data_IF_033212870569
#
_entry.id   IF_033212870569
#
_cell.length_a   1.000
_cell.length_b   1.000
_cell.length_c   1.000
_cell.angle_alpha   90.00
_cell.angle_beta   90.00
_cell.angle_gamma   90.00
#
_symmetry.space_group_name_H-M   'P 1'
#
loop_
_entity.id
_entity.type
_entity.pdbx_description
1 polymer ?
#
# COMPACT_ATOMS: atom_id res chain seq x y z
N UNK A 1 47.01 -6.67 6.31
CA UNK A 1 46.03 -5.46 6.53
C UNK A 1 44.74 -5.55 5.37
N UNK A 2 45.03 -6.60 4.43
CA UNK A 2 43.67 -6.92 3.80
C UNK A 2 42.68 -7.94 4.19
N UNK A 3 43.05 -8.30 4.99
CA UNK A 3 42.49 -9.50 5.91
C UNK A 3 41.09 -9.07 7.13
N UNK A 4 41.34 -7.96 7.79
CA UNK A 4 40.53 -6.98 7.98
C UNK A 4 39.77 -6.42 7.51
N UNK A 5 39.84 -5.75 6.38
CA UNK A 5 38.62 -5.27 5.09
C UNK A 5 38.05 -5.97 5.01
N UNK A 6 38.14 -7.20 4.09
CA UNK A 6 37.38 -8.27 3.67
C UNK A 6 36.31 -8.77 4.37
N UNK A 7 36.56 -8.78 6.22
CA UNK A 7 35.23 -9.23 7.16
C UNK A 7 34.87 -8.16 7.02
N UNK A 8 35.24 -6.99 7.26
CA UNK A 8 33.89 -5.94 7.16
C UNK A 8 33.28 -5.66 6.38
N UNK A 9 33.56 -5.78 5.25
CA UNK A 9 32.64 -5.48 3.74
C UNK A 9 31.60 -6.96 3.82
N UNK A 10 32.12 -8.23 4.37
CA UNK A 10 31.56 -9.36 4.37
C UNK A 10 30.11 -9.02 5.49
N UNK A 11 30.56 -8.66 6.42
CA UNK A 11 29.72 -8.05 7.68
C UNK A 11 28.46 -6.63 7.01
N UNK A 12 29.02 -5.94 6.46
CA UNK A 12 28.42 -5.15 5.39
C UNK A 12 27.21 -5.47 4.58
N UNK A 13 27.68 -6.72 3.64
CA UNK A 13 26.48 -7.34 2.58
C UNK A 13 25.79 -7.91 3.25
N UNK A 14 26.33 -8.94 4.62
CA UNK A 14 25.05 -9.84 5.67
C UNK A 14 24.02 -9.01 5.69
N UNK A 15 24.35 -7.98 6.72
CA UNK A 15 23.82 -7.04 7.53
C UNK A 15 22.50 -6.20 6.81
N UNK A 16 22.98 -5.75 5.28
CA UNK A 16 22.08 -5.19 4.54
C UNK A 16 20.97 -6.39 3.96
N UNK A 17 21.49 -7.29 3.74
CA UNK A 17 20.31 -8.24 2.94
C UNK A 17 19.28 -9.01 3.76
N UNK A 18 19.47 -8.70 5.39
CA UNK A 18 18.50 -9.55 6.06
C UNK A 18 17.61 -8.49 6.14
N UNK A 19 17.27 -6.87 6.32
CA UNK A 19 16.61 -5.68 6.34
C UNK A 19 15.24 -5.54 5.52
N UNK A 20 15.24 -6.99 4.58
CA UNK A 20 14.06 -7.61 3.59
C UNK A 20 12.64 -7.81 5.33
N UNK A 21 12.39 -6.75 5.38
CA UNK A 21 10.86 -6.72 6.24
C UNK A 21 9.84 -7.32 5.28
N UNK A 22 9.71 -8.93 5.33
CA UNK A 22 8.78 -9.92 4.50
C UNK A 22 7.50 -9.86 5.22
N UNK A 23 6.63 -9.03 5.22
CA UNK A 23 4.92 -9.64 5.63
C UNK A 23 4.73 -10.85 5.48
N UNK A 24 5.84 -11.60 6.25
CA UNK A 24 5.20 -12.72 5.86
C UNK A 24 5.10 -13.61 7.34
N UNK A 25 4.42 -12.75 8.76
CA UNK A 25 4.14 -13.51 9.47
C UNK A 25 2.61 -13.02 10.10
N UNK A 26 1.63 -12.51 9.13
CA UNK A 26 0.50 -12.34 8.82
C UNK A 26 -0.32 -13.32 8.15
N UNK A 27 -1.16 -13.77 9.14
CA UNK A 27 -2.58 -14.59 9.24
C UNK A 27 -3.12 -14.36 8.45
N UNK A 28 -3.85 -14.77 7.49
CA UNK A 28 -5.25 -14.01 6.40
C UNK A 28 -6.36 -14.27 7.62
N UNK A 29 -6.88 -12.96 8.08
CA UNK A 29 -8.29 -13.09 8.78
C UNK A 29 -9.13 -13.39 8.40
N UNK A 30 -9.65 -14.74 8.80
CA UNK A 30 -11.53 -15.20 8.79
C UNK A 30 -12.14 -14.77 8.41
N UNK A 31 -12.34 -13.25 8.27
CA UNK A 31 -13.71 -12.77 8.40
C UNK A 31 -14.33 -12.76 7.46
N UNK A 32 -16.22 -13.12 8.55
CA UNK A 32 -17.59 -13.13 7.89
C UNK A 32 -17.20 -12.04 6.44
N UNK A 33 -17.34 -11.30 6.36
CA UNK A 33 -17.48 -9.90 5.67
C UNK A 33 -16.29 -10.09 4.20
N UNK A 34 -16.95 -9.59 3.45
CA UNK A 34 -16.01 -8.90 2.02
C UNK A 34 -16.00 -7.61 2.23
N UNK A 35 -14.42 -6.80 2.34
CA UNK A 35 -14.15 -5.14 2.33
C UNK A 35 -13.97 -4.57 0.71
N UNK A 36 -15.28 -3.71 0.31
CA UNK A 36 -14.87 -2.81 -0.76
C UNK A 36 -14.16 -2.32 -1.31
N UNK A 37 -13.26 -1.60 0.35
CA UNK A 37 -12.10 -0.83 0.09
C UNK A 37 -10.93 -1.44 0.19
N UNK A 38 -10.81 -3.12 0.71
CA UNK A 38 -9.92 -3.56 1.54
C UNK A 38 -9.64 -3.56 3.41
N UNK A 39 -9.27 -4.46 3.60
CA UNK A 39 -9.15 -4.15 5.36
C UNK A 39 -8.38 -3.48 6.00
N UNK A 40 -8.28 -2.83 6.99
CA UNK A 40 -7.56 -2.15 7.69
C UNK A 40 -6.36 -3.10 7.80
N UNK A 41 -5.43 -2.53 8.30
CA UNK A 41 -4.50 -3.05 9.01
C UNK A 41 -3.69 -2.15 10.09
N UNK A 42 -2.98 -3.63 11.11
CA UNK A 42 -2.52 -3.17 12.24
C UNK A 42 -1.24 -2.75 12.22
N UNK A 43 -0.72 -2.12 13.15
CA UNK A 43 0.52 -1.71 13.98
C UNK A 43 1.48 -2.34 13.06
N UNK A 44 1.39 -3.70 12.48
CA UNK A 44 2.10 -4.76 12.00
C UNK A 44 1.94 -4.99 10.41
N UNK A 45 1.20 -3.81 9.96
CA UNK A 45 0.49 -4.06 8.36
C UNK A 45 0.00 -5.17 8.28
N UNK A 46 -0.40 -5.79 9.02
CA UNK A 46 -1.71 -7.45 9.09
C UNK A 46 -2.96 -6.73 9.13
N UNK A 47 -3.75 -7.41 8.10
CA UNK A 47 -4.87 -7.54 7.95
C UNK A 47 -5.98 -7.96 9.09
N UNK A 48 -6.82 -6.98 9.36
CA UNK A 48 -7.98 -7.31 10.54
C UNK A 48 -9.00 -7.44 10.23
N UNK A 49 -10.29 -7.84 10.77
CA UNK A 49 -11.17 -8.00 10.14
C UNK A 49 -12.16 -6.79 10.04
N UNK A 50 -10.98 -5.34 10.17
CA UNK A 50 -12.22 -4.22 10.07
C UNK A 50 -12.30 -3.53 8.89
N UNK A 51 -13.13 -3.08 8.13
CA UNK A 51 -12.95 -2.87 6.64
C UNK A 51 -12.74 -0.96 6.94
N UNK A 52 -11.30 -0.49 5.98
CA UNK A 52 -11.39 0.64 5.48
C UNK A 52 -12.85 0.78 5.10
N UNK A 53 -12.74 2.67 5.01
CA UNK A 53 -14.49 3.29 5.43
C UNK A 53 -14.36 4.03 3.55
N UNK A 54 -12.74 4.25 3.62
CA UNK A 54 -12.42 4.79 2.18
C UNK A 54 -11.52 4.30 1.22
N UNK A 55 -11.95 3.94 0.24
CA UNK A 55 -10.47 3.88 -0.86
C UNK A 55 -9.21 5.14 -0.22
N UNK A 56 -9.41 6.32 -0.03
CA UNK A 56 -8.62 7.13 0.16
C UNK A 56 -7.96 6.86 1.85
N UNK A 57 -6.81 7.28 2.35
CA UNK A 57 -6.17 7.45 3.44
C UNK A 57 -6.68 8.19 4.78
N UNK A 58 -6.55 8.05 5.51
CA UNK A 58 -7.11 9.34 6.40
C UNK A 58 -8.80 8.84 6.68
N UNK A 59 -9.26 8.05 5.81
CA UNK A 59 -10.89 7.85 5.47
C UNK A 59 -11.61 8.98 4.84
N UNK A 60 -10.68 9.67 4.25
CA UNK A 60 -11.47 10.81 2.80
C UNK A 60 -12.45 10.53 2.43
N UNK A 61 -13.40 10.73 1.63
CA UNK A 61 -14.21 10.78 0.41
C UNK A 61 -13.36 10.61 -0.88
N UNK A 62 -13.49 10.17 -1.78
CA UNK A 62 -12.66 10.50 -2.64
C UNK A 62 -13.88 11.30 -3.58
N UNK A 63 -13.11 12.18 -4.73
CA UNK A 63 -14.30 12.73 -5.65
C UNK A 63 -14.74 11.84 -6.52
N UNK A 64 -15.99 12.09 -7.03
CA UNK A 64 -17.33 11.24 -7.98
C UNK A 64 -17.31 11.66 -9.24
N UNK A 65 -16.96 13.30 -9.34
CA UNK A 65 -17.08 13.77 -10.98
C UNK A 65 -15.45 13.17 -11.50
N UNK A 66 -14.43 12.98 -11.25
CA UNK A 66 -13.52 12.61 -12.27
C UNK A 66 -13.10 10.62 -12.58
N UNK A 67 -13.39 10.70 -13.30
CA UNK A 67 -13.30 8.88 -13.40
C UNK A 67 -11.76 9.07 -14.00
N UNK A 68 -10.52 8.99 -12.88
CA UNK A 68 -9.12 8.93 -13.20
C UNK A 68 -8.80 7.54 -13.65
N UNK A 69 -7.84 6.76 -13.89
CA UNK A 69 -7.19 5.11 -14.38
C UNK A 69 -6.33 5.19 -15.52
N UNK A 70 -7.23 4.12 -16.11
CA UNK A 70 -6.27 3.52 -17.05
C UNK A 70 -7.00 3.10 -18.85
N UNK A 71 -8.48 3.88 -18.37
CA UNK A 71 -9.19 3.85 -19.24
C UNK A 71 -9.47 4.67 -20.45
N UNK A 72 -9.38 5.09 -21.89
CA UNK A 72 -9.61 5.81 -22.97
C UNK A 72 -10.42 6.99 -22.63
N UNK A 73 -11.56 7.38 -21.92
CA UNK A 73 -12.38 8.02 -21.19
C UNK A 73 -11.77 8.63 -19.86
N UNK A 74 -10.25 8.31 -19.65
CA UNK A 74 -9.87 8.68 -18.12
C UNK A 74 -9.89 10.45 -18.64
N UNK A 75 -10.02 11.46 -17.09
CA UNK A 75 -9.94 12.35 -16.46
C UNK A 75 -8.51 11.96 -15.36
N UNK A 76 -7.80 13.40 -15.84
CA UNK A 76 -6.92 13.78 -14.42
C UNK A 76 -7.39 14.17 -13.15
N UNK A 77 -7.30 13.46 -12.14
CA UNK A 77 -7.25 14.34 -10.90
C UNK A 77 -7.01 15.72 -10.78
N UNK A 78 -7.44 16.44 -10.22
CA UNK A 78 -7.59 18.01 -9.78
C UNK A 78 -6.36 17.74 -9.11
N UNK A 79 -5.20 19.03 -9.28
CA UNK A 79 -3.98 18.98 -8.97
C UNK A 79 -3.92 19.30 -6.75
N UNK A 80 -5.01 18.84 -6.60
CA UNK A 80 -5.38 18.73 -5.13
C UNK A 80 -5.58 17.15 -4.63
N UNK A 81 -5.66 16.17 -6.03
CA UNK A 81 -6.00 14.80 -5.39
C UNK A 81 -4.78 14.52 -6.41
N UNK A 82 -4.40 12.56 -5.96
CA UNK A 82 -4.05 11.75 -6.84
C UNK A 82 -5.09 10.46 -7.35
N UNK A 83 -4.65 10.08 -8.22
CA UNK A 83 -5.67 9.02 -8.77
C UNK A 83 -4.65 7.56 -8.11
N UNK A 84 -5.88 7.19 -7.49
CA UNK A 84 -5.69 5.83 -6.59
C UNK A 84 -6.76 4.81 -7.50
N UNK A 85 -5.41 3.61 -8.10
CA UNK A 85 -6.25 2.51 -8.66
C UNK A 85 -6.39 1.36 -7.92
N UNK A 86 -7.40 0.85 -7.31
CA UNK A 86 -7.51 -0.24 -7.51
C UNK A 86 -6.64 -1.86 -7.64
N UNK A 87 -6.20 -2.87 -7.16
CA UNK A 87 -6.08 -3.85 -7.58
C UNK A 87 -6.78 -4.26 -8.56
N UNK A 88 -6.39 -5.10 -9.70
CA UNK A 88 -7.10 -5.69 -10.52
C UNK A 88 -8.57 -3.92 -11.74
N UNK A 89 -7.87 -2.91 -10.94
CA UNK A 89 -8.39 -1.49 -11.43
C UNK A 89 -9.72 -2.22 -11.70
N UNK A 90 -10.28 -2.31 -10.04
CA UNK A 90 -11.63 -3.22 -10.17
C UNK A 90 -12.26 -1.39 -9.25
N UNK A 91 -11.40 -0.56 -9.14
CA UNK A 91 -12.31 0.92 -9.41
C UNK A 91 -11.02 2.06 -8.88
N UNK A 92 -10.72 3.24 -9.88
CA UNK A 92 -10.14 4.25 -9.72
C UNK A 92 -10.88 5.55 -9.43
N UNK A 93 -10.50 6.39 -8.34
CA UNK A 93 -11.05 7.19 -7.77
C UNK A 93 -9.57 8.39 -7.37
N UNK A 94 -10.26 9.81 -7.38
CA UNK A 94 -9.26 10.51 -7.10
C UNK A 94 -9.52 10.91 -5.25
N UNK A 95 -8.09 10.82 -5.03
CA UNK A 95 -7.93 10.68 -3.55
C UNK A 95 -7.42 11.81 -3.22
N UNK A 96 -7.40 12.77 -2.05
CA UNK A 96 -6.82 14.52 -1.14
C UNK A 96 -5.62 13.67 -0.72
N UNK A 97 -4.62 14.55 -1.34
CA UNK A 97 -3.26 14.73 -1.20
C UNK A 97 -2.98 14.88 0.35
N UNK A 98 -3.39 15.30 1.29
CA UNK A 98 -3.08 15.72 2.57
C UNK A 98 -3.91 16.02 3.22
#
# INVERSE_FOLDING_TARGET
>A
MQRLTIILLLCAITTVVIAKSSKADCKIPHCRMTCPFGYKLDKNGCATCACKKSPCDGNKAPLDKYFCGKGPNRKDCPSTHRCVIAPNDSYAVCCPLK
#
